data_IF_683463263158
#
_entry.id   IF_683463263158
#
_cell.length_a   1.000
_cell.length_b   1.000
_cell.length_c   1.000
_cell.angle_alpha   90.00
_cell.angle_beta   90.00
_cell.angle_gamma   90.00
#
_symmetry.space_group_name_H-M   'P 1'
#
loop_
_entity.id
_entity.type
_entity.pdbx_description
1 polymer ?
#
# COMPACT_ATOMS: atom_id res chain seq x y z
N UNK A 1 -13.77 -11.49 4.96
CA UNK A 1 -13.46 -12.48 4.07
C UNK A 1 -14.27 -13.05 2.68
N UNK A 2 -15.00 -12.40 2.18
CA UNK A 2 -15.79 -12.40 1.09
C UNK A 2 -15.31 -11.97 0.35
N UNK A 3 -14.72 -11.43 -0.11
CA UNK A 3 -13.90 -10.67 -1.16
C UNK A 3 -13.18 -11.21 -2.03
N UNK A 4 -12.22 -12.36 -1.47
CA UNK A 4 -11.12 -13.28 -1.95
C UNK A 4 -11.55 -14.03 -2.91
N UNK A 5 -12.59 -14.45 -3.38
CA UNK A 5 -13.13 -15.05 -4.29
C UNK A 5 -13.17 -14.66 -5.66
N UNK A 6 -13.51 -13.31 -5.78
CA UNK A 6 -14.15 -12.84 -6.81
C UNK A 6 -13.31 -12.52 -7.60
N UNK A 7 -11.61 -13.03 -7.66
CA UNK A 7 -10.72 -12.33 -8.52
C UNK A 7 -10.80 -13.82 -9.76
N UNK A 8 -11.93 -14.15 -10.22
CA UNK A 8 -11.91 -15.27 -11.65
C UNK A 8 -10.83 -14.88 -12.33
N UNK A 9 -9.57 -14.94 -12.14
CA UNK A 9 -8.45 -14.86 -13.14
C UNK A 9 -8.40 -16.33 -12.53
N UNK A 10 -8.99 -17.80 -13.23
CA UNK A 10 -8.01 -19.05 -13.57
C UNK A 10 -7.76 -18.67 -15.15
N UNK A 11 -6.58 -18.68 -15.18
CA UNK A 11 -5.56 -18.42 -16.46
C UNK A 11 -6.34 -20.05 -16.86
N UNK A 12 -7.59 -19.75 -17.82
CA UNK A 12 -8.30 -20.79 -18.02
C UNK A 12 -7.61 -20.53 -19.43
N UNK A 13 -6.59 -21.68 -20.06
CA UNK A 13 -6.09 -21.51 -21.23
C UNK A 13 -7.28 -21.97 -22.16
N UNK A 14 -7.23 -19.89 -22.52
CA UNK A 14 -8.41 -19.99 -23.75
C UNK A 14 -7.76 -20.97 -24.99
N UNK A 15 -8.35 -21.99 -25.21
CA UNK A 15 -8.63 -22.72 -26.12
C UNK A 15 -6.94 -23.69 -26.99
N UNK A 16 -7.08 -24.81 -26.54
CA UNK A 16 -7.75 -25.88 -27.77
C UNK A 16 -6.53 -25.60 -28.71
N UNK A 17 -5.40 -24.78 -28.62
CA UNK A 17 -4.48 -24.96 -29.51
C UNK A 17 -3.12 -26.02 -29.23
N UNK A 18 -2.83 -27.01 -29.69
CA UNK A 18 -1.82 -27.83 -29.26
C UNK A 18 -0.56 -27.47 -29.80
N UNK A 19 0.03 -26.02 -29.05
CA UNK A 19 0.97 -25.44 -29.43
C UNK A 19 2.18 -26.03 -28.48
N UNK A 20 2.96 -27.03 -29.69
CA UNK A 20 3.92 -27.87 -28.38
C UNK A 20 5.10 -27.35 -28.22
N UNK A 21 5.02 -25.60 -27.88
CA UNK A 21 6.70 -25.78 -27.68
C UNK A 21 6.69 -24.07 -26.82
N UNK A 22 5.36 -23.59 -26.15
CA UNK A 22 5.11 -22.61 -25.31
C UNK A 22 5.23 -22.58 -24.20
N UNK A 23 5.27 -23.56 -23.36
CA UNK A 23 4.79 -23.56 -21.91
C UNK A 23 5.55 -23.41 -20.97
N UNK A 24 6.94 -23.36 -21.04
CA UNK A 24 7.67 -22.97 -19.80
C UNK A 24 8.02 -21.77 -19.29
N UNK A 25 7.85 -20.80 -20.17
CA UNK A 25 8.07 -19.41 -18.94
C UNK A 25 6.74 -18.77 -18.12
N UNK A 26 5.60 -19.06 -18.12
CA UNK A 26 4.46 -18.74 -16.54
C UNK A 26 5.24 -19.64 -15.73
N UNK A 27 5.38 -20.82 -15.98
CA UNK A 27 5.66 -21.66 -14.65
C UNK A 27 6.88 -21.34 -13.52
N UNK A 28 8.14 -21.03 -15.03
CA UNK A 28 9.34 -20.37 -14.51
C UNK A 28 9.28 -19.00 -12.61
N UNK A 29 8.38 -17.84 -13.87
CA UNK A 29 8.48 -16.95 -12.56
C UNK A 29 7.72 -17.31 -11.24
N UNK A 30 6.57 -17.89 -10.54
CA UNK A 30 5.63 -18.55 -9.98
C UNK A 30 6.77 -18.86 -8.63
N UNK A 31 7.29 -19.96 -9.09
CA UNK A 31 7.81 -20.85 -8.53
C UNK A 31 8.80 -20.25 -7.30
N UNK A 32 9.65 -19.30 -7.51
CA UNK A 32 10.77 -18.65 -7.19
C UNK A 32 10.63 -17.69 -6.51
N UNK A 33 9.63 -16.70 -6.86
CA UNK A 33 9.54 -15.20 -6.16
C UNK A 33 8.48 -15.79 -4.50
N UNK A 34 10.13 -15.42 -3.34
CA UNK A 34 9.52 -15.37 -1.97
C UNK A 34 9.86 -14.35 -1.77
N UNK A 35 8.49 -13.48 -1.34
CA UNK A 35 8.92 -12.67 -0.57
C UNK A 35 9.60 -12.25 0.86
N UNK A 36 9.42 -13.65 1.79
CA UNK A 36 9.96 -13.94 2.60
C UNK A 36 10.79 -14.70 2.77
N UNK A 37 12.03 -14.59 2.91
CA UNK A 37 13.41 -15.84 2.41
C UNK A 37 13.67 -16.19 4.23
N UNK A 38 13.47 -15.20 4.95
CA UNK A 38 14.20 -15.40 6.17
C UNK A 38 12.79 -16.15 7.26
N UNK A 39 13.26 -17.43 7.50
CA UNK A 39 12.37 -18.40 8.47
C UNK A 39 12.17 -17.51 9.45
N UNK A 40 13.03 -16.77 10.24
CA UNK A 40 12.78 -16.56 11.60
C UNK A 40 11.42 -15.00 11.53
N UNK A 41 11.83 -14.56 10.50
CA UNK A 41 10.51 -13.41 10.22
C UNK A 41 9.13 -14.16 9.62
N UNK A 42 9.16 -15.39 8.86
CA UNK A 42 7.94 -16.29 8.01
C UNK A 42 7.50 -16.66 9.95
N UNK A 43 8.28 -17.30 10.39
CA UNK A 43 7.29 -17.63 11.93
C UNK A 43 6.54 -17.18 12.68
N UNK A 44 7.89 -15.87 13.02
CA UNK A 44 7.67 -14.79 14.02
C UNK A 44 6.11 -13.87 13.34
N UNK A 45 6.13 -13.26 12.13
CA UNK A 45 5.24 -12.66 11.98
C UNK A 45 3.46 -13.38 11.98
N UNK A 46 3.36 -14.09 11.57
CA UNK A 46 1.73 -14.99 12.24
C UNK A 46 1.61 -15.22 14.08
N UNK A 47 3.07 -15.79 14.82
CA UNK A 47 2.46 -15.57 15.59
C UNK A 47 2.81 -14.02 16.91
N UNK A 48 3.38 -12.97 16.38
CA UNK A 48 3.39 -12.01 16.98
C UNK A 48 2.01 -11.27 16.97
N UNK A 49 1.25 -11.26 15.61
CA UNK A 49 -0.35 -10.85 15.13
C UNK A 49 -1.14 -11.88 16.87
N UNK A 50 -0.80 -12.96 16.84
CA UNK A 50 -1.47 -13.84 17.67
C UNK A 50 -1.56 -13.78 19.37
N UNK A 51 0.16 -13.31 19.62
CA UNK A 51 0.22 -12.53 20.60
C UNK A 51 -0.34 -11.35 20.83
N UNK A 52 -0.08 -10.46 20.08
CA UNK A 52 -0.88 -9.08 20.19
C UNK A 52 -2.74 -9.58 20.64
N UNK A 53 -3.12 -10.48 20.56
CA UNK A 53 -4.32 -11.14 20.47
C UNK A 53 -4.89 -11.45 21.96
N UNK A 54 -3.78 -12.25 22.20
CA UNK A 54 -4.10 -13.07 23.20
C UNK A 54 -3.72 -12.25 24.28
N UNK A 55 -2.57 -11.03 24.18
CA UNK A 55 -2.16 -10.11 25.58
C UNK A 55 -3.66 -9.09 25.64
N UNK A 56 -4.48 -9.09 24.59
CA UNK A 56 -5.82 -8.31 25.07
C UNK A 56 -6.73 -9.01 25.45
N UNK A 57 -7.08 -10.29 25.40
CA UNK A 57 -8.04 -11.24 26.23
C UNK A 57 -7.29 -11.34 27.40
N UNK A 58 -6.09 -11.26 27.74
CA UNK A 58 -5.34 -11.61 28.90
C UNK A 58 -5.79 -10.51 29.80
N UNK A 59 -5.36 -9.50 28.95
CA UNK A 59 -5.81 -7.80 30.10
C UNK A 59 -7.40 -8.05 30.28
N UNK A 60 -8.27 -8.70 29.50
CA UNK A 60 -9.29 -8.50 29.74
C UNK A 60 -9.98 -9.32 30.34
N UNK A 61 -9.53 -10.39 30.48
CA UNK A 61 -9.73 -11.89 32.08
C UNK A 61 -9.19 -11.36 33.20
N UNK A 62 -7.82 -10.08 33.33
CA UNK A 62 -7.66 -9.68 34.38
C UNK A 62 -8.42 -8.48 34.57
N UNK A 63 -8.86 -7.48 33.78
CA UNK A 63 -9.69 -6.61 34.31
C UNK A 63 -11.23 -7.08 35.13
N UNK A 64 -11.33 -8.33 34.42
CA UNK A 64 -13.25 -9.07 35.02
C UNK A 64 -12.93 -9.52 36.23
N UNK A 65 -11.44 -10.28 36.74
CA UNK A 65 -10.87 -10.59 37.92
C UNK A 65 -10.67 -9.58 38.86
N UNK A 66 -10.77 -7.91 38.53
CA UNK A 66 -10.39 -7.26 39.37
C UNK A 66 -9.21 -7.38 39.71
N UNK A 67 -7.99 -7.42 39.11
CA UNK A 67 -6.59 -7.76 39.37
C UNK A 67 -5.95 -6.25 39.24
N UNK A 68 -6.23 -5.58 38.93
CA UNK A 68 -5.95 -4.05 38.67
C UNK A 68 -6.79 -3.08 39.85
N UNK A 69 -6.62 -2.57 41.07
CA UNK A 69 -6.33 -1.99 41.66
C UNK A 69 -6.81 -0.54 41.42
N UNK A 70 -6.06 -0.10 40.59
CA UNK A 70 -5.31 0.95 40.67
C UNK A 70 -6.71 1.82 39.16
N UNK A 71 -7.44 3.01 39.95
CA UNK A 71 -8.60 3.37 38.69
C UNK A 71 -7.38 4.21 37.68
N UNK A 72 -6.13 4.43 37.79
CA UNK A 72 -5.90 5.01 36.69
C UNK A 72 -5.72 3.45 35.58
N UNK A 73 -5.07 2.77 35.90
CA UNK A 73 -4.83 1.51 35.00
C UNK A 73 -5.86 1.40 34.39
N UNK A 74 -7.44 0.79 35.58
CA UNK A 74 -8.45 1.12 34.94
C UNK A 74 -9.01 1.90 33.66
N UNK A 75 -8.79 3.06 33.87
CA UNK A 75 -9.15 3.93 32.47
C UNK A 75 -8.33 3.85 31.67
N UNK A 76 -7.15 3.62 31.23
CA UNK A 76 -6.06 3.54 30.40
C UNK A 76 -6.61 1.71 29.57
N UNK A 77 -6.98 0.94 30.40
CA UNK A 77 -7.02 -0.70 29.86
C UNK A 77 -7.72 -0.85 28.59
N UNK A 78 -8.90 0.55 28.40
CA UNK A 78 -9.48 0.23 26.92
C UNK A 78 -8.77 0.71 25.76
N UNK A 79 -7.72 1.47 26.18
CA UNK A 79 -6.54 2.00 25.25
C UNK A 79 -6.00 0.98 24.82
N UNK A 80 -5.04 0.20 25.62
CA UNK A 80 -4.38 -0.39 25.56
C UNK A 80 -4.84 -1.99 24.83
N UNK A 81 -6.15 -2.21 25.07
CA UNK A 81 -6.98 -3.50 24.30
C UNK A 81 -7.13 -3.04 23.16
N UNK A 82 -7.50 -1.59 22.54
CA UNK A 82 -8.06 -1.52 21.88
C UNK A 82 -6.78 -1.23 20.12
N UNK A 83 -5.46 -0.53 21.38
CA UNK A 83 -4.32 -0.59 20.97
C UNK A 83 -3.61 -2.22 20.27
N UNK A 84 -3.74 -3.33 21.28
CA UNK A 84 -3.19 -4.84 20.89
C UNK A 84 -3.88 -5.05 19.60
N UNK A 85 -5.70 -4.87 19.33
CA UNK A 85 -6.42 -5.32 18.39
C UNK A 85 -6.26 -4.64 17.46
N UNK A 86 -5.56 -3.29 17.42
CA UNK A 86 -4.97 -2.60 15.88
C UNK A 86 -4.07 -3.22 16.14
N UNK A 87 -2.96 -3.37 16.19
CA UNK A 87 -1.57 -3.86 16.27
C UNK A 87 -1.95 -5.10 15.26
N UNK A 88 -2.64 -6.12 16.41
CA UNK A 88 -2.90 -7.49 15.63
C UNK A 88 -3.17 -7.46 14.32
N UNK A 89 -4.10 -6.94 14.57
CA UNK A 89 -5.05 -6.95 12.71
C UNK A 89 -4.05 -6.47 11.63
N UNK A 90 -3.20 -5.14 12.00
CA UNK A 90 -2.53 -4.33 11.17
C UNK A 90 -1.56 -5.56 10.72
N UNK A 91 -0.73 -6.16 11.44
CA UNK A 91 0.06 -7.60 11.28
C UNK A 91 -0.47 -8.78 10.20
N UNK A 92 -1.33 -8.77 10.42
CA UNK A 92 -2.22 -9.77 9.90
C UNK A 92 -3.03 -9.42 8.63
N UNK A 93 -3.03 -8.16 8.31
CA UNK A 93 -3.12 -7.50 6.72
C UNK A 93 -1.85 -7.00 6.34
N UNK A 94 -0.80 -7.29 6.77
CA UNK A 94 0.42 -6.91 6.67
C UNK A 94 1.02 -8.27 5.72
N UNK A 95 0.99 -9.36 6.85
CA UNK A 95 1.28 -11.06 6.11
C UNK A 95 0.37 -11.36 4.88
N UNK A 96 -0.48 -10.85 4.54
CA UNK A 96 -1.82 -11.02 3.27
C UNK A 96 -1.01 -10.29 1.98
N UNK A 97 -0.71 -8.91 2.70
CA UNK A 97 -0.09 -8.18 1.76
C UNK A 97 1.14 -8.91 1.66
N UNK A 98 2.28 -8.92 2.04
CA UNK A 98 3.32 -9.47 1.86
C UNK A 98 3.31 -10.71 0.63
N UNK A 99 1.76 -11.29 1.16
CA UNK A 99 1.82 -12.80 -0.17
C UNK A 99 1.39 -12.41 -1.45
N UNK A 100 0.56 -11.07 -1.21
CA UNK A 100 0.40 -10.67 -2.69
C UNK A 100 1.12 -10.26 -3.54
N UNK A 101 2.13 -9.27 -3.15
CA UNK A 101 3.56 -8.26 -3.87
C UNK A 101 3.84 -9.64 -5.44
N UNK A 102 4.43 -11.00 -4.97
CA UNK A 102 4.41 -12.05 -5.84
C UNK A 102 3.71 -11.44 -7.29
N UNK A 103 2.04 -12.14 -6.59
CA UNK A 103 1.19 -12.42 -7.50
C UNK A 103 1.00 -11.04 -8.43
N UNK A 104 1.11 -9.68 -7.81
CA UNK A 104 0.90 -8.68 -9.07
C UNK A 104 1.52 -8.16 -9.77
N UNK A 105 3.36 -8.64 -9.34
CA UNK A 105 3.97 -8.41 -10.22
C UNK A 105 4.25 -9.39 -11.20
N UNK A 106 3.63 -11.00 -11.53
CA UNK A 106 3.61 -11.91 -12.06
C UNK A 106 1.97 -11.90 -12.70
N UNK A 107 1.09 -11.01 -12.39
CA UNK A 107 -0.05 -11.12 -12.94
C UNK A 107 0.07 -9.91 -14.15
N UNK A 108 1.22 -8.80 -13.64
CA UNK A 108 1.37 -7.25 -14.73
C UNK A 108 2.12 -7.91 -15.75
N UNK A 109 3.32 -8.95 -15.82
CA UNK A 109 4.06 -9.24 -16.64
C UNK A 109 2.85 -10.57 -17.56
N UNK A 110 1.74 -11.14 -17.17
CA UNK A 110 1.04 -12.21 -17.80
C UNK A 110 0.06 -11.18 -18.56
N UNK A 111 0.26 -10.53 -17.78
CA UNK A 111 -1.23 -9.24 -18.88
C UNK A 111 -0.42 -8.64 -20.07
N UNK A 112 1.02 -9.04 -19.98
CA UNK A 112 1.53 -7.95 -21.31
C UNK A 112 1.44 -7.18 -21.44
N UNK A 113 1.86 -6.16 -20.24
CA UNK A 113 1.67 -4.41 -20.16
C UNK A 113 2.93 -4.24 -20.49
N UNK A 114 3.60 -4.66 -20.07
CA UNK A 114 5.35 -4.42 -20.47
C UNK A 114 5.55 -5.15 -21.72
N UNK A 115 6.47 -3.89 -22.45
CA UNK A 115 6.63 -3.98 -24.18
C UNK A 115 7.58 -3.88 -24.44
N UNK A 116 8.27 -3.17 -23.46
CA UNK A 116 10.12 -3.08 -23.79
C UNK A 116 10.74 -2.81 -22.63
N UNK A 117 12.14 -2.49 -22.60
CA UNK A 117 12.78 -2.24 -21.78
C UNK A 117 13.47 -1.17 -22.11
N UNK A 118 13.68 0.09 -21.55
CA UNK A 118 14.56 1.23 -21.45
C UNK A 118 16.48 0.39 -21.84
N UNK A 119 16.64 0.86 -23.03
CA UNK A 119 18.00 0.68 -23.11
C UNK A 119 18.88 1.77 -22.91
N UNK A 120 19.40 2.11 -21.86
CA UNK A 120 20.57 2.91 -21.28
C UNK A 120 21.59 3.05 -22.14
N UNK A 121 22.14 3.20 -23.28
CA UNK A 121 23.10 2.96 -24.24
C UNK A 121 23.14 4.10 -24.89
N UNK A 122 24.29 5.02 -25.33
CA UNK A 122 23.95 5.23 -26.29
C UNK A 122 23.62 4.57 -27.83
N UNK A 123 23.33 4.79 -28.50
CA UNK A 123 22.42 3.73 -29.89
C UNK A 123 23.18 4.98 -30.91
N UNK A 124 24.37 3.88 -31.50
CA UNK A 124 24.72 3.69 -32.60
C UNK A 124 24.09 3.49 -33.88
N UNK A 125 23.46 4.58 -34.70
CA UNK A 125 22.55 5.08 -35.31
C UNK A 125 22.53 4.01 -36.86
N UNK A 126 23.03 2.76 -37.24
CA UNK A 126 23.18 2.10 -38.20
C UNK A 126 22.92 0.93 -37.18
N UNK A 127 21.47 0.55 -38.33
CA UNK A 127 21.16 -0.53 -39.24
C UNK A 127 19.64 -1.02 -40.04
N UNK A 128 19.75 -1.43 -40.56
CA UNK A 128 19.11 -1.96 -41.98
C UNK A 128 18.54 -3.59 -41.37
N UNK A 129 17.65 -3.70 -41.62
CA UNK A 129 17.09 -5.24 -42.33
C UNK A 129 17.09 -6.47 -41.89
N UNK A 130 16.69 -6.60 -40.60
CA UNK A 130 17.26 -8.19 -39.75
C UNK A 130 15.99 -8.34 -38.86
N UNK A 131 14.47 -7.86 -39.39
CA UNK A 131 13.53 -7.49 -38.43
C UNK A 131 12.96 -9.25 -37.60
N UNK A 132 13.16 -10.19 -38.15
CA UNK A 132 12.04 -10.98 -37.68
C UNK A 132 13.28 -11.90 -36.39
N UNK A 133 14.20 -12.37 -36.74
CA UNK A 133 14.92 -12.76 -36.16
C UNK A 133 15.23 -11.72 -34.36
N UNK A 134 15.48 -10.67 -34.80
CA UNK A 134 15.61 -9.75 -33.74
C UNK A 134 14.42 -9.32 -32.77
N UNK A 135 13.13 -9.88 -33.13
CA UNK A 135 11.95 -9.89 -32.16
C UNK A 135 12.21 -10.66 -31.39
N UNK A 136 12.47 -11.97 -31.79
CA UNK A 136 12.53 -13.24 -30.66
C UNK A 136 13.41 -13.02 -29.72
N UNK A 137 14.92 -12.41 -30.43
CA UNK A 137 15.99 -12.16 -29.04
C UNK A 137 15.43 -10.56 -28.61
N UNK A 138 14.52 -10.02 -28.76
CA UNK A 138 14.02 -9.06 -28.03
C UNK A 138 13.43 -9.44 -26.83
N UNK A 139 12.87 -10.16 -27.17
CA UNK A 139 11.28 -11.16 -26.15
C UNK A 139 12.47 -11.81 -24.71
N UNK A 140 13.27 -12.55 -25.53
CA UNK A 140 14.07 -13.32 -24.79
C UNK A 140 14.76 -12.32 -23.56
N UNK A 141 15.34 -11.36 -24.16
CA UNK A 141 16.22 -10.01 -23.24
C UNK A 141 15.46 -9.26 -22.60
N UNK A 142 13.95 -9.30 -22.65
CA UNK A 142 13.10 -8.12 -21.91
C UNK A 142 12.44 -9.47 -20.94
N UNK A 143 12.23 -10.70 -21.07
CA UNK A 143 12.12 -11.10 -19.68
C UNK A 143 13.35 -11.46 -18.79
N UNK A 144 14.49 -11.53 -18.99
CA UNK A 144 15.46 -11.50 -18.58
C UNK A 144 15.56 -10.61 -18.07
N UNK A 145 15.38 -9.35 -18.42
CA UNK A 145 15.59 -8.34 -17.21
C UNK A 145 14.54 -7.98 -16.82
N UNK A 146 12.80 -8.64 -16.89
CA UNK A 146 12.30 -8.69 -15.60
C UNK A 146 12.43 -9.79 -14.93
N UNK A 147 12.89 -10.43 -14.77
CA UNK A 147 13.08 -11.71 -13.85
C UNK A 147 14.25 -11.46 -13.01
N UNK A 148 15.51 -10.73 -13.92
CA UNK A 148 16.41 -9.79 -12.91
C UNK A 148 16.00 -8.80 -12.04
N UNK A 149 14.85 -7.64 -12.60
CA UNK A 149 13.67 -6.66 -11.59
C UNK A 149 12.96 -7.32 -10.34
N UNK A 150 12.81 -8.90 -10.60
CA UNK A 150 11.75 -9.12 -9.57
C UNK A 150 13.29 -10.38 -9.06
N UNK A 151 14.26 -10.29 -9.36
CA UNK A 151 14.98 -10.92 -8.21
C UNK A 151 15.70 -9.65 -7.64
N UNK A 152 15.83 -8.66 -7.92
CA UNK A 152 16.12 -6.98 -7.46
C UNK A 152 14.94 -6.89 -6.12
N UNK A 153 13.98 -7.09 -6.54
CA UNK A 153 13.05 -6.56 -5.43
C UNK A 153 12.68 -7.84 -4.67
N UNK A 154 13.18 -8.98 -4.85
CA UNK A 154 12.85 -10.60 -3.71
C UNK A 154 14.33 -10.05 -2.57
N UNK A 155 15.51 -9.39 -3.28
CA UNK A 155 16.53 -9.29 -2.57
C UNK A 155 16.34 -7.87 -1.83
N UNK A 156 16.03 -6.62 -2.11
CA UNK A 156 15.74 -5.79 -1.40
C UNK A 156 14.44 -5.63 -0.46
N UNK A 157 13.21 -6.60 -0.32
CA UNK A 157 12.84 -7.21 0.30
C UNK A 157 13.32 -7.93 1.81
N UNK A 158 14.12 -8.92 1.25
CA UNK A 158 14.52 -9.64 2.28
C UNK A 158 16.26 -8.73 3.20
N UNK A 159 15.90 -7.64 2.66
CA UNK A 159 17.86 -7.00 3.19
C UNK A 159 17.80 -6.84 4.69
N UNK A 160 18.84 -6.95 4.99
CA UNK A 160 19.03 -6.59 6.50
C UNK A 160 18.77 -5.55 7.10
N UNK A 161 18.80 -4.02 6.15
CA UNK A 161 18.02 -3.08 6.15
C UNK A 161 16.63 -2.73 7.23
N UNK A 162 15.85 -3.99 6.81
CA UNK A 162 14.51 -4.19 7.34
C UNK A 162 14.70 -4.50 9.05
N UNK A 163 15.71 -4.86 9.83
CA UNK A 163 15.99 -5.26 11.05
C UNK A 163 16.55 -3.65 11.67
N UNK A 164 16.92 -2.89 10.65
CA UNK A 164 17.50 -1.38 11.69
C UNK A 164 15.94 -0.68 11.75
N UNK A 165 14.96 -1.11 11.14
CA UNK A 165 13.71 -0.07 11.11
C UNK A 165 13.12 -0.80 12.17
N UNK A 166 12.77 -2.10 12.01
CA UNK A 166 12.39 -2.74 13.57
C UNK A 166 12.94 -2.26 14.81
N UNK A 167 14.47 -2.41 15.09
CA UNK A 167 15.37 -2.09 16.51
C UNK A 167 15.14 -0.18 16.69
N UNK A 168 15.35 0.46 15.24
CA UNK A 168 14.59 1.91 15.65
C UNK A 168 13.07 1.90 15.94
N UNK A 169 12.35 1.07 15.70
CA UNK A 169 11.03 1.37 16.34
C UNK A 169 10.84 1.03 18.07
N UNK A 170 11.60 -0.50 17.66
CA UNK A 170 11.35 -0.82 19.20
C UNK A 170 12.12 -0.24 20.28
N UNK A 171 13.29 0.78 19.99
CA UNK A 171 14.09 1.52 20.93
C UNK A 171 13.06 3.05 20.99
N UNK A 172 12.92 3.45 19.55
CA UNK A 172 12.02 4.40 20.30
C UNK A 172 10.51 4.00 21.50
N UNK A 173 9.87 3.36 20.93
CA UNK A 173 8.98 2.82 22.16
C UNK A 173 9.31 1.73 23.22
N UNK A 174 10.59 1.25 23.70
CA UNK A 174 11.14 0.77 24.90
C UNK A 174 11.35 1.72 25.76
N UNK A 175 12.05 2.92 24.96
CA UNK A 175 13.15 4.11 25.82
C UNK A 175 11.38 5.22 25.87
N UNK A 176 10.71 5.57 25.21
CA UNK A 176 9.58 6.19 25.70
C UNK A 176 9.25 7.08 26.95
N UNK A 177 8.85 5.98 27.40
CA UNK A 177 8.07 5.50 29.16
C UNK A 177 9.62 6.53 29.99
N UNK A 178 10.87 5.46 29.77
CA UNK A 178 11.48 6.01 30.70
C UNK A 178 11.84 7.19 30.35
N UNK A 179 12.03 7.85 29.32
CA UNK A 179 12.63 9.19 28.75
C UNK A 179 11.49 9.98 29.58
N UNK A 180 10.19 9.73 29.26
CA UNK A 180 9.27 10.97 29.54
C UNK A 180 9.10 10.58 30.86
N UNK A 181 9.56 9.51 31.61
CA UNK A 181 9.51 9.08 33.59
C UNK A 181 10.96 9.98 33.83
N UNK A 182 11.89 10.27 33.14
CA UNK A 182 13.07 10.51 33.55
C UNK A 182 12.94 11.90 34.70
N UNK A 183 11.86 12.70 34.19
CA UNK A 183 11.75 13.84 35.17
C UNK A 183 11.44 13.58 36.77
N UNK A 184 10.42 12.52 36.51
CA UNK A 184 9.25 11.97 37.91
C UNK A 184 9.63 10.64 38.42
N UNK A 185 10.66 9.97 37.84
CA UNK A 185 11.13 8.68 38.43
C UNK A 185 10.73 9.22 39.66
N UNK A 186 10.13 8.37 40.92
CA UNK A 186 10.33 8.27 42.36
C UNK A 186 11.53 7.69 42.27
N UNK A 187 12.26 7.91 42.22
CA UNK A 187 14.13 7.36 43.11
C UNK A 187 13.20 6.59 44.09
N UNK A 188 14.32 4.98 43.84
CA UNK A 188 14.12 4.27 45.02
C UNK A 188 13.71 4.31 46.41
N UNK A 189 12.06 4.83 46.38
CA UNK A 189 11.72 5.53 47.61
C UNK A 189 12.18 4.18 48.68
N UNK A 190 12.53 4.49 49.53
CA UNK A 190 13.51 4.04 51.30
C UNK A 190 12.38 3.09 51.50
N UNK A 191 11.76 2.08 50.96
CA UNK A 191 10.47 1.04 51.51
C UNK A 191 11.22 0.19 52.21
N UNK A 192 11.61 0.35 53.82
CA UNK A 192 11.55 -0.55 54.61
C UNK A 192 10.97 -1.65 54.00
N UNK A 193 11.51 -2.68 53.89
CA UNK A 193 10.69 -4.32 54.02
C UNK A 193 10.36 -4.31 55.78
N UNK A 194 9.44 -3.69 56.32
CA UNK A 194 8.78 -4.70 57.11
C UNK A 194 8.09 -5.07 57.10
N UNK A 195 8.57 -6.44 57.91
CA UNK A 195 8.21 -8.33 57.56
C UNK A 195 6.40 -8.73 56.98
N UNK A 196 5.91 -7.55 57.12
CA UNK A 196 4.40 -8.56 57.82
C UNK A 196 3.51 -8.42 55.66
N UNK A 197 4.46 -9.08 55.22
CA UNK A 197 3.91 -9.12 53.21
C UNK A 197 3.43 -10.52 53.26
N UNK A 198 1.96 -10.83 53.09
CA UNK A 198 1.70 -11.34 52.55
C UNK A 198 2.02 -11.93 50.95
N UNK A 199 2.18 -13.21 50.54
CA UNK A 199 2.88 -13.33 49.52
C UNK A 199 1.95 -12.82 48.04
N UNK A 200 0.37 -12.69 48.33
CA UNK A 200 -0.42 -12.37 47.21
C UNK A 200 -0.26 -10.47 47.40
N UNK A 201 0.22 -9.74 48.17
CA UNK A 201 0.84 -8.17 48.31
C UNK A 201 1.47 -7.88 47.67
N UNK A 202 2.65 -9.18 47.64
CA UNK A 202 4.00 -8.77 46.84
C UNK A 202 3.94 -8.92 45.93
N UNK A 203 2.65 -9.79 44.85
CA UNK A 203 2.94 -9.74 43.77
C UNK A 203 2.07 -9.05 42.78
N UNK A 204 0.98 -8.67 43.65
CA UNK A 204 0.06 -7.51 42.96
C UNK A 204 0.68 -6.15 43.14
N UNK A 205 1.50 -5.76 44.28
CA UNK A 205 2.33 -4.78 44.00
C UNK A 205 3.84 -4.58 43.20
N UNK A 206 4.54 -5.46 43.15
CA UNK A 206 5.09 -6.02 42.09
C UNK A 206 5.11 -5.46 40.79
N UNK A 207 3.80 -6.47 40.12
CA UNK A 207 3.34 -5.91 38.84
C UNK A 207 2.56 -4.70 38.66
N UNK A 208 2.31 -3.91 40.02
CA UNK A 208 1.39 -2.99 39.90
C UNK A 208 3.21 -1.83 39.16
N UNK A 209 4.10 -1.95 40.63
CA UNK A 209 5.24 -1.33 40.30
C UNK A 209 5.69 -1.24 38.81
N UNK A 210 5.64 -2.82 38.35
CA UNK A 210 6.34 -3.08 36.98
C UNK A 210 5.53 -3.00 35.75
N UNK A 211 4.12 -2.42 36.41
CA UNK A 211 3.31 -2.41 35.17
C UNK A 211 3.51 -1.76 33.93
N UNK A 212 4.51 -0.85 34.04
CA UNK A 212 4.60 -0.09 32.53
C UNK A 212 5.86 -0.78 32.21
N UNK A 213 6.71 -1.24 32.56
CA UNK A 213 7.88 -1.90 31.91
C UNK A 213 7.56 -3.29 31.45
N UNK A 214 6.41 -4.12 32.34
CA UNK A 214 5.82 -5.03 31.83
C UNK A 214 4.96 -4.91 30.39
N UNK A 215 4.28 -3.96 30.23
CA UNK A 215 3.14 -3.99 29.31
C UNK A 215 4.08 -2.80 28.13
N UNK A 216 5.15 -2.27 28.04
CA UNK A 216 5.94 -1.76 27.27
C UNK A 216 6.92 -2.60 26.35
N UNK A 217 7.33 -3.73 27.40
CA UNK A 217 7.62 -5.07 26.48
C UNK A 217 7.25 -5.29 25.18
N UNK A 218 6.37 -6.50 25.08
CA UNK A 218 5.19 -6.53 24.12
C UNK A 218 5.02 -5.55 23.33
N UNK A 219 4.32 -3.88 23.62
CA UNK A 219 4.47 -3.31 22.78
C UNK A 219 5.46 -2.56 22.16
N UNK A 220 6.44 -2.65 22.44
CA UNK A 220 8.18 -2.56 22.15
C UNK A 220 8.40 -4.23 20.92
N UNK A 221 8.26 -4.84 21.51
CA UNK A 221 8.06 -6.19 20.33
C UNK A 221 6.89 -6.13 18.90
N UNK A 222 5.65 -5.25 19.60
CA UNK A 222 4.99 -5.46 18.27
C UNK A 222 5.50 -4.09 17.63
N UNK A 223 6.19 -2.92 17.91
CA UNK A 223 6.56 -2.21 17.23
C UNK A 223 7.93 -2.24 16.31
N UNK A 224 8.86 -3.32 16.93
CA UNK A 224 10.20 -3.81 16.06
C UNK A 224 9.50 -4.54 14.93
N UNK A 225 7.88 -5.47 15.07
CA UNK A 225 7.46 -5.97 14.01
C UNK A 225 7.06 -5.20 12.98
N UNK A 226 5.98 -3.78 13.45
CA UNK A 226 5.77 -2.85 12.08
C UNK A 226 7.03 -2.52 11.77
N UNK A 227 8.06 -2.47 12.05
CA UNK A 227 9.17 -1.50 11.77
C UNK A 227 9.36 -2.50 10.46
N UNK A 228 9.81 -4.12 10.79
CA UNK A 228 9.70 -4.68 9.35
C UNK A 228 8.97 -4.53 8.31
N UNK A 229 7.88 -3.95 8.77
CA UNK A 229 6.66 -4.22 8.01
C UNK A 229 6.81 -2.81 7.02
N UNK A 230 6.95 -1.93 7.37
CA UNK A 230 6.98 -0.11 6.91
C UNK A 230 8.22 -0.31 5.97
N UNK A 231 9.34 -1.02 6.08
CA UNK A 231 10.83 -1.24 5.72
C UNK A 231 9.66 -2.13 4.19
N UNK A 232 9.44 -3.09 4.39
CA UNK A 232 8.88 -3.69 3.06
C UNK A 232 7.60 -2.92 2.14
N UNK A 233 6.73 -1.98 2.89
CA UNK A 233 5.99 -1.28 2.09
C UNK A 233 6.78 -0.41 1.53
N UNK A 234 8.03 0.24 1.86
CA UNK A 234 8.64 1.23 1.41
C UNK A 234 9.24 0.28 0.30
N UNK A 235 9.58 -0.98 0.13
CA UNK A 235 10.31 -1.38 -0.72
C UNK A 235 9.15 -1.83 -1.96
N UNK A 236 7.94 -2.29 -1.68
CA UNK A 236 6.98 -2.21 -2.74
C UNK A 236 6.44 -0.80 -3.69
N UNK A 237 6.35 0.32 -2.50
CA UNK A 237 6.14 1.41 -3.54
C UNK A 237 7.62 1.89 -4.24
N UNK A 238 8.64 1.57 -4.00
CA UNK A 238 9.89 2.22 -4.54
C UNK A 238 10.26 1.08 -5.72
N UNK A 239 9.51 -0.25 -5.50
CA UNK A 239 9.82 -1.18 -6.81
C UNK A 239 8.72 -0.70 -8.16
N UNK A 240 7.41 -0.11 -7.67
CA UNK A 240 6.73 0.87 -8.66
C UNK A 240 7.43 1.58 -9.14
N UNK A 241 8.03 2.77 -8.44
CA UNK A 241 8.60 3.46 -9.06
C UNK A 241 9.59 2.96 -10.08
N UNK A 242 10.69 1.90 -9.45
CA UNK A 242 11.72 1.66 -10.54
C UNK A 242 11.21 0.82 -11.43
N UNK A 243 9.87 -0.10 -11.69
CA UNK A 243 9.41 -0.68 -12.91
C UNK A 243 9.17 0.57 -13.90
N UNK A 244 8.62 1.71 -13.72
CA UNK A 244 8.37 2.53 -14.28
C UNK A 244 9.86 3.11 -15.25
N UNK A 245 10.79 3.58 -14.48
CA UNK A 245 11.77 3.84 -15.09
C UNK A 245 12.47 2.85 -16.01
N UNK A 246 12.13 1.46 -15.88
CA UNK A 246 13.29 0.49 -16.32
C UNK A 246 12.33 0.07 -17.78
N UNK A 247 11.37 -0.27 -17.40
CA UNK A 247 10.11 -0.81 -18.85
C UNK A 247 9.24 0.18 -19.17
N UNK A 248 8.86 -0.06 -20.50
CA UNK A 248 8.29 0.79 -21.22
C UNK A 248 6.33 -0.27 -21.58
N UNK A 249 5.36 1.02 -21.05
CA UNK A 249 3.97 0.28 -20.69
C UNK A 249 3.35 0.51 -21.87
N UNK A 250 2.78 -0.34 -22.58
CA UNK A 250 1.46 0.05 -23.49
C UNK A 250 0.52 -0.75 -22.71
N UNK A 251 -0.86 0.40 -22.28
CA UNK A 251 -1.67 0.41 -21.53
C UNK A 251 -2.25 -0.49 -23.12
N UNK A 252 -3.28 -1.74 -22.13
CA UNK A 252 -4.48 -1.95 -23.16
C UNK A 252 -5.53 -0.91 -23.65
N UNK A 253 -6.08 -1.03 -24.40
CA UNK A 253 -7.26 -0.25 -24.86
C UNK A 253 -8.43 -1.18 -25.01
N UNK A 254 -9.55 -0.42 -24.00
CA UNK A 254 -10.98 -1.32 -23.75
C UNK A 254 -10.90 -2.37 -22.96
N UNK A 255 -9.87 -2.15 -22.02
CA UNK A 255 -9.32 -3.30 -20.79
C UNK A 255 -10.77 -2.94 -19.81
N UNK A 256 -11.50 -4.16 -19.20
CA UNK A 256 -12.26 -3.63 -18.39
C UNK A 256 -12.24 -3.29 -17.07
N UNK A 257 -10.84 -2.70 -16.79
CA UNK A 257 -10.41 -2.44 -15.56
C UNK A 257 -11.00 -0.94 -15.55
N UNK A 258 -11.00 -0.33 -17.26
CA UNK A 258 -10.50 1.03 -17.58
C UNK A 258 -9.25 1.85 -17.09
N UNK A 259 -8.45 1.16 -16.57
CA UNK A 259 -6.98 1.48 -16.21
C UNK A 259 -5.89 0.81 -17.27
N UNK A 260 -6.52 0.37 -18.61
CA UNK A 260 -5.17 -0.16 -19.44
C UNK A 260 -4.95 -1.25 -18.80
N UNK A 261 -5.00 -1.97 -18.38
CA UNK A 261 -4.67 -3.43 -17.28
C UNK A 261 -3.55 -3.41 -16.04
N UNK A 262 -3.51 -1.81 -15.93
CA UNK A 262 -2.72 -1.81 -14.85
C UNK A 262 -3.03 -1.67 -13.29
N UNK A 263 -4.27 -1.76 -12.92
CA UNK A 263 -5.06 -2.01 -11.90
C UNK A 263 -4.53 -2.41 -11.15
N UNK A 264 -3.98 -3.54 -11.19
CA UNK A 264 -2.68 -4.44 -10.04
C UNK A 264 -2.36 -3.17 -9.64
N UNK A 265 -0.92 -2.28 -10.52
CA UNK A 265 -0.62 -1.72 -9.38
C UNK A 265 -1.00 -0.56 -8.28
N UNK A 266 -2.10 0.22 -8.87
CA UNK A 266 -3.25 1.04 -8.13
C UNK A 266 -3.72 0.16 -6.85
N UNK A 267 -4.05 -1.23 -6.69
CA UNK A 267 -4.49 -1.87 -6.13
C UNK A 267 -3.37 -2.43 -5.05
N UNK A 268 -2.12 -2.52 -5.13
CA UNK A 268 -1.09 -2.68 -4.59
C UNK A 268 -1.04 -1.65 -3.70
N UNK A 269 -0.38 -0.21 -4.35
CA UNK A 269 -0.89 0.52 -3.59
C UNK A 269 -1.95 1.19 -2.51
N UNK A 270 -2.73 0.78 -3.06
CA UNK A 270 -4.42 0.92 -2.30
C UNK A 270 -4.57 0.00 -1.07
N UNK A 271 -3.66 -1.34 -1.33
CA UNK A 271 -3.52 -2.15 -0.04
C UNK A 271 -2.53 -1.51 1.16
N UNK A 272 -0.90 -1.34 0.40
CA UNK A 272 -0.69 -0.97 1.06
C UNK A 272 -0.96 0.83 2.06
N UNK A 273 -1.69 1.72 1.60
CA UNK A 273 -2.35 2.60 2.35
C UNK A 273 -3.32 2.36 3.29
N UNK A 274 -4.00 1.21 3.20
CA UNK A 274 -5.20 0.48 3.82
C UNK A 274 -4.45 -0.01 5.24
N UNK A 275 -3.98 -0.38 4.79
CA UNK A 275 -3.13 -1.54 6.25
C UNK A 275 -2.50 0.37 7.40
N UNK A 276 -1.57 1.02 6.61
CA UNK A 276 -1.24 1.98 7.28
C UNK A 276 -2.39 3.25 7.56
N UNK A 277 -3.61 2.73 7.34
CA UNK A 277 -4.42 3.62 8.04
C UNK A 277 -5.22 2.91 9.02
N UNK A 278 -4.80 1.52 9.32
CA UNK A 278 -5.37 1.16 10.61
C UNK A 278 -5.07 1.65 11.63
N UNK A 279 -3.79 1.93 12.15
CA UNK A 279 -3.47 2.79 13.76
C UNK A 279 -2.98 4.29 13.16
N UNK A 280 -3.51 4.84 12.49
CA UNK A 280 -4.21 5.86 12.37
C UNK A 280 -5.56 6.29 12.54
N UNK A 281 -6.45 5.53 11.87
CA UNK A 281 -7.83 5.86 12.77
C UNK A 281 -8.04 4.97 14.07
N UNK A 282 -7.22 4.24 14.81
CA UNK A 282 -7.43 4.14 16.33
C UNK A 282 -6.67 5.27 16.69
N UNK A 283 -5.33 6.06 16.44
CA UNK A 283 -5.35 7.22 16.96
C UNK A 283 -6.27 8.12 16.32
N UNK A 284 -7.04 8.55 15.79
CA UNK A 284 -7.93 9.11 15.78
C UNK A 284 -9.04 9.38 16.63
N UNK A 285 -9.82 8.06 16.34
CA UNK A 285 -10.54 7.66 17.43
C UNK A 285 -10.52 8.12 19.03
N UNK A 286 -9.25 8.19 19.19
CA UNK A 286 -8.56 8.00 20.76
C UNK A 286 -8.38 9.45 20.82
N UNK A 287 -8.04 10.42 20.24
CA UNK A 287 -7.56 12.09 20.13
C UNK A 287 -9.52 12.78 20.09
N UNK A 288 -10.27 12.04 19.06
CA UNK A 288 -11.47 12.89 18.99
C UNK A 288 -12.31 12.35 20.57
N UNK A 289 -12.16 10.98 21.42
CA UNK A 289 -12.15 10.66 22.81
C UNK A 289 -11.74 11.49 23.45
N UNK A 290 -10.67 11.80 23.78
CA UNK A 290 -9.83 12.48 24.94
C UNK A 290 -10.33 14.23 24.53
N UNK A 291 -10.30 14.91 23.39
CA UNK A 291 -10.82 15.88 23.99
C UNK A 291 -12.19 16.32 24.09
N UNK A 292 -13.37 14.74 24.33
CA UNK A 292 -14.70 14.76 24.99
C UNK A 292 -14.46 15.35 26.40
N UNK A 293 -14.77 16.18 27.36
CA UNK A 293 -14.69 16.44 28.64
C UNK A 293 -14.81 15.46 29.71
N UNK A 294 -15.23 14.33 29.32
CA UNK A 294 -15.58 13.41 30.58
C UNK A 294 -14.78 11.55 30.13
N UNK A 295 -13.18 12.34 29.39
CA UNK A 295 -12.48 11.43 29.29
C UNK A 295 -11.30 11.55 30.36
N UNK A 296 -11.38 10.72 31.52
CA UNK A 296 -10.11 10.84 32.52
C UNK A 296 -8.65 10.93 32.34
N UNK A 297 -8.41 12.34 32.42
CA UNK A 297 -6.96 12.57 32.22
C UNK A 297 -6.30 12.07 33.12
N UNK A 298 -5.11 11.44 33.42
CA UNK A 298 -4.36 11.02 34.68
C UNK A 298 -3.86 12.49 34.84
N UNK A 299 -3.48 13.35 34.26
CA UNK A 299 -2.71 14.66 34.59
C UNK A 299 -4.15 15.63 34.26
N UNK A 300 -5.09 15.64 35.55
CA UNK A 300 -6.21 16.61 35.35
C UNK A 300 -5.72 18.50 34.96
N UNK A 301 -4.43 18.45 35.80
CA UNK A 301 -3.93 20.12 35.37
C UNK A 301 -3.18 19.98 34.08
N UNK A 302 -3.27 18.87 32.88
CA UNK A 302 -2.52 19.59 31.91
C UNK A 302 -3.60 18.79 30.52
N UNK A 303 -4.73 19.43 30.55
CA UNK A 303 -5.32 18.78 29.37
C UNK A 303 -4.68 18.28 27.87
N UNK A 304 -3.66 18.81 27.65
CA UNK A 304 -3.43 19.58 26.14
C UNK A 304 -2.07 18.58 26.62
N UNK A 305 -1.16 18.03 27.51
CA UNK A 305 -0.05 17.67 27.37
C UNK A 305 0.08 16.67 26.22
N UNK A 306 -0.55 15.78 26.11
CA UNK A 306 -0.19 15.14 24.74
C UNK A 306 -0.37 15.08 23.30
N UNK A 307 -1.44 16.25 23.26
CA UNK A 307 -2.01 16.85 22.18
C UNK A 307 -0.99 16.71 21.11
N UNK A 308 -0.08 17.60 21.13
CA UNK A 308 1.00 17.81 19.86
C UNK A 308 1.65 16.28 19.32
N UNK A 309 1.74 15.58 20.07
CA UNK A 309 2.56 14.11 20.01
C UNK A 309 2.12 13.71 19.22
N UNK A 310 0.94 13.38 19.88
CA UNK A 310 -0.33 12.21 18.99
C UNK A 310 -0.53 12.82 17.37
N UNK A 311 -0.44 13.92 17.46
CA UNK A 311 -1.11 15.59 16.14
C UNK A 311 0.13 14.68 15.38
N UNK A 312 1.52 15.01 15.60
CA UNK A 312 2.55 14.49 14.89
C UNK A 312 2.47 13.22 14.62
N UNK A 313 2.31 12.51 15.36
CA UNK A 313 2.03 10.98 15.21
C UNK A 313 0.43 10.84 14.29
N UNK A 314 -0.01 10.99 14.60
CA UNK A 314 -1.48 11.01 13.53
C UNK A 314 -1.50 11.33 12.18
N UNK A 315 -0.45 12.87 11.95
CA UNK A 315 -0.25 13.46 10.62
C UNK A 315 0.72 12.27 10.02
N UNK A 316 1.92 11.90 10.99
CA UNK A 316 3.28 10.89 9.96
C UNK A 316 2.16 9.59 9.86
N UNK A 317 1.56 8.84 10.41
CA UNK A 317 0.34 7.47 9.87
C UNK A 317 -0.72 7.90 9.13
N UNK A 318 -1.15 9.43 8.70
CA UNK A 318 -1.74 9.37 8.02
C UNK A 318 -1.81 10.07 6.56
N UNK A 319 -0.81 10.77 6.58
CA UNK A 319 -0.72 11.66 5.63
C UNK A 319 0.87 10.98 4.49
N UNK A 320 2.05 10.97 5.45
CA UNK A 320 3.08 10.07 4.77
C UNK A 320 2.69 8.96 3.92
N UNK A 321 2.27 8.20 4.55
CA UNK A 321 1.53 6.36 4.05
C UNK A 321 1.16 6.98 2.44
N UNK A 322 -0.14 7.87 2.49
CA UNK A 322 -0.53 8.36 1.46
C UNK A 322 0.14 8.76 0.03
N UNK A 323 1.36 9.89 0.80
CA UNK A 323 2.33 10.47 -0.29
C UNK A 323 3.32 9.86 -1.20
N UNK A 324 3.66 8.93 0.07
CA UNK A 324 4.67 7.71 -0.09
C UNK A 324 4.70 6.68 -1.10
N UNK A 325 3.24 5.60 -0.58
CA UNK A 325 2.92 4.40 -1.08
C UNK A 325 1.89 4.23 -1.85
N UNK A 326 1.19 5.54 -2.18
CA UNK A 326 0.24 5.56 -3.22
C UNK A 326 0.43 6.65 -4.52
N UNK A 327 0.39 8.29 -3.82
CA UNK A 327 0.37 9.61 -4.93
C UNK A 327 2.19 9.18 -5.43
N UNK A 328 2.91 9.23 -5.12
CA UNK A 328 4.50 8.91 -5.60
C UNK A 328 4.44 8.02 -6.67
N UNK A 329 4.65 6.73 -6.38
CA UNK A 329 4.37 5.41 -7.46
C UNK A 329 3.63 5.74 -8.28
N UNK A 330 2.47 5.73 -7.56
CA UNK A 330 1.13 6.11 -9.25
C UNK A 330 1.39 7.29 -9.83
N UNK A 331 2.13 8.41 -9.38
CA UNK A 331 2.57 9.49 -10.24
C UNK A 331 3.15 9.46 -11.35
N UNK A 332 4.20 8.82 -11.20
CA UNK A 332 5.11 8.10 -11.97
C UNK A 332 4.37 7.54 -12.93
N UNK A 333 3.43 6.37 -12.74
CA UNK A 333 2.99 5.92 -13.62
C UNK A 333 1.91 6.36 -14.97
N UNK A 334 1.13 7.22 -14.14
CA UNK A 334 0.13 8.62 -14.57
C UNK A 334 0.99 9.27 -15.76
N UNK A 335 2.06 10.05 -14.92
CA UNK A 335 3.25 10.27 -16.27
C UNK A 335 3.66 9.92 -17.95
N UNK A 336 4.15 8.75 -17.84
CA UNK A 336 3.64 7.49 -18.45
C UNK A 336 2.83 7.62 -19.39
N UNK A 337 1.72 6.91 -19.02
CA UNK A 337 0.12 7.01 -19.42
C UNK A 337 0.00 8.06 -20.04
N UNK A 338 0.01 9.46 -19.34
CA UNK A 338 0.10 10.44 -19.92
C UNK A 338 0.79 10.42 -21.31
N UNK A 339 2.06 10.56 -21.30
CA UNK A 339 2.92 10.97 -22.62
C UNK A 339 2.09 9.50 -23.96
N UNK A 340 2.46 8.32 -22.88
CA UNK A 340 1.61 7.54 -24.34
C UNK A 340 0.32 8.17 -24.54
N UNK A 341 -0.63 8.53 -23.98
CA UNK A 341 -1.83 9.02 -24.54
C UNK A 341 -1.74 9.93 -25.19
N UNK A 342 -0.94 10.97 -25.52
CA UNK A 342 -0.21 12.40 -26.28
C UNK A 342 0.23 11.25 -27.49
N UNK A 343 0.89 10.16 -27.46
CA UNK A 343 1.48 9.89 -28.66
C UNK A 343 0.39 9.23 -29.17
N UNK A 344 -0.46 8.81 -28.87
CA UNK A 344 -1.58 8.08 -29.27
C UNK A 344 -2.77 9.03 -30.03
N UNK A 345 -3.27 9.76 -29.20
CA UNK A 345 -3.93 11.08 -29.44
C UNK A 345 -3.64 11.64 -30.78
N UNK A 346 -2.27 11.62 -31.16
CA UNK A 346 -1.82 12.55 -32.81
C UNK A 346 -2.50 11.39 -33.41
N UNK A 347 -2.24 10.31 -33.85
CA UNK A 347 -2.88 8.86 -34.66
C UNK A 347 -4.30 9.22 -34.65
N UNK A 348 -4.87 9.56 -33.60
CA UNK A 348 -6.57 9.68 -33.69
C UNK A 348 -6.80 11.10 -34.00
N UNK A 349 -5.93 12.24 -33.79
CA UNK A 349 -6.40 12.97 -34.89
C UNK A 349 -6.47 13.27 -36.38
N UNK A 350 -5.48 11.98 -37.09
CA UNK A 350 -5.01 11.74 -38.08
C UNK A 350 -6.01 11.08 -39.42
N UNK A 351 -6.41 9.85 -37.83
CA UNK A 351 -7.57 8.57 -38.39
C UNK A 351 -8.93 10.37 -38.58
N UNK A 352 -9.20 10.91 -37.35
CA UNK A 352 -10.37 11.78 -37.45
C UNK A 352 -10.38 13.40 -38.49
N UNK A 353 -9.08 13.02 -39.16
CA UNK A 353 -9.24 14.12 -40.42
C UNK A 353 -9.26 13.21 -41.52
N UNK A 354 -8.89 12.02 -41.88
CA UNK A 354 -9.50 11.33 -42.86
C UNK A 354 -10.86 10.79 -42.72
N UNK A 355 -11.56 10.36 -41.85
CA UNK A 355 -13.07 10.29 -41.60
C UNK A 355 -13.29 11.86 -42.40
N UNK A 356 -13.12 12.74 -42.01
CA UNK A 356 -13.63 14.38 -42.27
C UNK A 356 -13.61 14.23 -44.10
N UNK A 357 -12.15 13.89 -44.45
CA UNK A 357 -12.06 14.18 -45.71
C UNK A 357 -12.61 12.75 -46.61
N UNK A 358 -13.09 11.87 -46.09
CA UNK A 358 -13.41 10.55 -46.49
C UNK A 358 -15.00 11.05 -46.77
N UNK A 359 -15.71 11.65 -46.05
CA UNK A 359 -17.21 12.31 -45.45
C UNK A 359 -17.39 13.27 -46.54
N UNK A 360 -16.45 14.47 -46.77
CA UNK A 360 -16.64 15.33 -47.13
C UNK A 360 -16.70 15.00 -48.97
N UNK A 361 -15.61 14.27 -49.11
CA UNK A 361 -15.48 13.60 -50.84
C UNK A 361 -17.06 13.33 -51.13
N UNK A 362 -17.81 11.98 -50.09
CA UNK A 362 -19.22 11.10 -49.88
C UNK A 362 -20.07 12.71 -50.16
N UNK A 363 -20.12 13.71 -49.87
CA UNK A 363 -20.98 14.69 -49.75
C UNK A 363 -20.79 15.33 -51.08
N UNK A 364 -19.41 15.69 -51.33
CA UNK A 364 -19.34 16.87 -52.56
C UNK A 364 -19.13 15.85 -53.74
N UNK A 365 -18.87 14.77 -54.26
CA UNK A 365 -18.96 13.91 -55.25
C UNK A 365 -20.08 12.78 -55.76
N UNK A 366 -21.45 12.78 -54.70
CA UNK A 366 -22.66 11.86 -54.55
C UNK A 366 -22.97 11.59 -55.74
N UNK A 367 -23.07 12.81 -56.91
CA UNK A 367 -23.58 12.41 -58.01
C UNK A 367 -22.37 11.70 -59.08
N UNK A 368 -21.30 11.65 -58.83
CA UNK A 368 -20.08 11.19 -59.77
C UNK A 368 -19.49 10.10 -59.30
N UNK A 369 -19.95 9.80 -58.10
CA UNK A 369 -19.09 8.68 -57.72
C UNK A 369 -20.48 7.01 -58.03
N UNK A 370 -19.16 6.28 -58.60
CA UNK A 370 -20.36 4.54 -58.87
C UNK A 370 -20.47 3.93 -57.41
N UNK A 371 -21.95 3.50 -57.22
CA UNK A 371 -22.49 2.51 -56.42
C UNK A 371 -21.52 2.10 -55.24
N UNK A 372 -20.55 1.24 -56.41
CA UNK A 372 -19.67 0.28 -55.63
C UNK A 372 -18.57 0.78 -54.93
N UNK A 373 -18.12 2.63 -55.32
CA UNK A 373 -17.37 2.84 -54.80
C UNK A 373 -17.56 3.19 -53.42
N UNK A 374 -18.94 4.01 -53.68
CA UNK A 374 -19.77 4.67 -52.62
C UNK A 374 -19.93 3.78 -51.42
N UNK A 375 -20.25 2.57 -51.83
CA UNK A 375 -20.15 1.09 -50.62
C UNK A 375 -18.82 0.99 -49.98
N UNK A 376 -17.28 0.80 -50.96
CA UNK A 376 -16.05 1.14 -50.25
C UNK A 376 -15.89 2.21 -49.60
N UNK A 377 -15.88 3.67 -49.50
CA UNK A 377 -15.52 4.43 -48.95
C UNK A 377 -16.51 4.52 -47.43
N UNK A 378 -17.85 4.07 -47.74
CA UNK A 378 -18.65 3.99 -46.61
C UNK A 378 -18.59 3.02 -45.64
N UNK A 379 -17.85 1.62 -45.93
CA UNK A 379 -17.42 0.59 -45.26
C UNK A 379 -16.18 1.73 -44.59
N UNK A 380 -14.78 1.96 -45.31
CA UNK A 380 -14.21 2.35 -44.48
C UNK A 380 -14.28 4.00 -43.34
N UNK A 381 -15.30 4.37 -43.66
CA UNK A 381 -15.52 5.41 -42.85
C UNK A 381 -16.20 4.82 -41.57
N UNK A 382 -17.29 4.03 -41.76
CA UNK A 382 -17.82 3.05 -40.80
C UNK A 382 -17.03 2.40 -39.86
N UNK A 383 -15.59 1.47 -40.19
CA UNK A 383 -14.67 1.02 -39.70
C UNK A 383 -14.19 2.35 -39.22
N UNK A 384 -13.64 2.90 -39.28
CA UNK A 384 -12.35 4.19 -39.04
C UNK A 384 -13.46 4.75 -37.61
N UNK A 385 -14.49 5.15 -37.85
CA UNK A 385 -15.58 5.63 -36.58
C UNK A 385 -15.44 4.62 -35.66
N UNK A 386 -15.63 3.42 -35.87
CA UNK A 386 -15.94 2.25 -35.21
C UNK A 386 -14.03 2.39 -34.00
N UNK A 387 -13.14 2.57 -34.39
CA UNK A 387 -12.11 2.33 -34.14
C UNK A 387 -11.67 3.93 -33.38
N UNK A 388 -12.03 5.31 -34.19
CA UNK A 388 -12.41 5.99 -33.34
C UNK A 388 -12.83 6.17 -31.80
N UNK A 389 -13.96 5.76 -32.09
CA UNK A 389 -14.76 5.79 -30.83
C UNK A 389 -14.92 4.48 -30.08
N UNK A 390 -13.96 3.65 -29.95
CA UNK A 390 -13.37 2.75 -28.91
C UNK A 390 -11.93 3.09 -28.33
N UNK A 391 -11.17 3.79 -29.38
CA UNK A 391 -9.71 4.65 -28.81
C UNK A 391 -10.19 6.13 -28.16
N UNK A 392 -11.09 6.63 -28.15
CA UNK A 392 -11.20 7.81 -27.50
C UNK A 392 -11.43 7.56 -25.97
N UNK A 393 -11.82 6.92 -25.61
CA UNK A 393 -11.44 6.54 -23.89
C UNK A 393 -10.13 6.16 -23.63
N UNK A 394 -9.09 7.26 -23.93
CA UNK A 394 -7.46 6.74 -23.04
C UNK A 394 -7.58 6.67 -21.47
N UNK A 395 -7.32 5.23 -21.15
CA UNK A 395 -7.34 5.54 -19.90
C UNK A 395 -5.68 6.38 -19.20
N UNK A 396 -5.56 7.07 -18.19
CA UNK A 396 -5.72 8.17 -18.01
C UNK A 396 -4.35 7.67 -16.22
N UNK A 397 -5.24 6.82 -15.56
CA UNK A 397 -4.70 6.85 -14.16
C UNK A 397 -4.47 5.15 -14.15
N UNK A 398 -3.38 4.44 -13.44
CA UNK A 398 -3.41 3.02 -12.95
C UNK A 398 -4.29 2.88 -12.15
N UNK A 399 -5.61 3.61 -12.08
CA UNK A 399 -6.84 3.08 -10.93
C UNK A 399 -7.89 3.67 -11.44
N UNK A 400 -9.00 2.90 -11.17
CA UNK A 400 -10.39 3.28 -10.91
C UNK A 400 -10.83 4.40 -10.12
N UNK A 401 -11.99 4.73 -10.34
CA UNK A 401 -12.35 5.50 -8.73
C UNK A 401 -12.92 4.76 -7.70
N UNK A 402 -12.82 3.49 -8.27
CA UNK A 402 -13.54 2.61 -6.73
C UNK A 402 -12.18 2.32 -6.34
N UNK A 403 -11.17 2.25 -6.22
CA UNK A 403 -9.98 2.44 -5.50
C UNK A 403 -9.71 3.55 -5.26
N UNK A 404 -10.08 4.98 -5.97
CA UNK A 404 -10.10 6.34 -5.08
C UNK A 404 -10.87 6.56 -3.97
N UNK A 405 -12.35 5.70 -4.12
CA UNK A 405 -13.42 6.01 -3.06
C UNK A 405 -12.73 5.16 -1.76
N UNK A 406 -11.85 4.23 -2.10
CA UNK A 406 -12.05 3.13 -1.07
C UNK A 406 -10.60 3.73 -0.31
N UNK A 407 -9.68 4.64 -0.54
CA UNK A 407 -9.11 5.27 -0.10
C UNK A 407 -8.97 6.12 0.43
N UNK A 408 -10.25 7.22 0.05
CA UNK A 408 -10.84 8.11 0.78
C UNK A 408 -11.90 7.80 2.19
N UNK A 409 -12.21 6.51 2.11
CA UNK A 409 -13.54 5.65 2.82
C UNK A 409 -12.03 5.41 4.27
N UNK A 410 -11.31 4.98 3.84
CA UNK A 410 -9.84 4.27 4.74
C UNK A 410 -9.47 5.87 5.88
N UNK A 411 -9.05 6.63 5.44
CA UNK A 411 -9.09 8.11 6.13
C UNK A 411 -9.89 9.53 6.31
N UNK A 412 -10.71 8.88 5.80
CA UNK A 412 -12.00 10.23 5.77
C UNK A 412 -11.81 10.44 8.02
N UNK A 413 -12.19 9.52 8.72
CA UNK A 413 -11.96 9.27 10.28
C UNK A 413 -10.36 10.30 10.88
N UNK A 414 -9.62 10.00 10.38
CA UNK A 414 -8.38 10.85 10.36
C UNK A 414 -8.36 12.15 10.01
N UNK A 415 -8.60 12.12 9.28
CA UNK A 415 -8.53 13.70 8.27
C UNK A 415 -9.61 14.68 9.05
N UNK A 416 -10.98 14.33 9.06
CA UNK A 416 -11.57 14.68 10.04
C UNK A 416 -11.32 15.08 11.96
N UNK A 417 -10.47 13.65 12.40
CA UNK A 417 -9.87 14.09 13.37
C UNK A 417 -8.83 15.14 13.39
N UNK A 418 -7.81 15.26 12.34
CA UNK A 418 -7.10 16.09 12.33
C UNK A 418 -7.33 17.63 12.41
N UNK A 419 -8.23 17.77 11.99
CA UNK A 419 -9.68 19.25 11.27
C UNK A 419 -9.92 19.31 12.83
N UNK A 420 -10.44 18.76 13.49
CA UNK A 420 -11.13 19.30 14.57
C UNK A 420 -9.80 19.67 15.67
N UNK A 421 -8.93 19.03 15.49
CA UNK A 421 -7.99 19.50 16.39
C UNK A 421 -6.92 20.86 16.16
N UNK A 422 -7.09 20.51 14.21
CA UNK A 422 -6.43 21.97 14.38
C UNK A 422 -6.61 23.47 14.28
N UNK A 423 -8.34 23.03 14.20
CA UNK A 423 -9.09 24.28 14.27
C UNK A 423 -8.68 25.54 15.30
N UNK A 424 -8.51 24.71 16.74
CA UNK A 424 -9.14 25.68 17.95
C UNK A 424 -7.33 26.13 18.37
N UNK A 425 -6.62 25.68 17.60
CA UNK A 425 -4.98 25.76 17.27
C UNK A 425 -4.88 27.23 16.56
N UNK A 426 -5.82 27.32 15.52
CA UNK A 426 -5.65 27.95 14.62
C UNK A 426 -6.40 29.43 15.04
N UNK A 427 -7.36 29.36 15.57
CA UNK A 427 -7.73 30.39 16.09
C UNK A 427 -6.91 30.98 17.28
N UNK A 428 -6.67 29.76 18.33
CA UNK A 428 -5.49 30.55 19.40
C UNK A 428 -4.26 31.28 18.35
N UNK A 429 -3.65 30.82 17.54
CA UNK A 429 -2.85 31.92 16.62
C UNK A 429 -3.04 33.28 15.81
N UNK A 430 -4.70 32.88 15.53
CA UNK A 430 -5.15 34.02 14.92
C UNK A 430 -5.10 35.74 16.44
N UNK A 431 -5.15 34.98 17.45
CA UNK A 431 -5.33 36.34 19.00
C UNK A 431 -3.83 36.41 19.14
N UNK A 432 -2.88 36.45 18.58
CA UNK A 432 -1.88 36.57 18.54
C UNK A 432 -1.13 37.34 17.39
#
# INVERSE_FOLDING_TARGET
MTILLASGIECKDVRGVKSKKGTHSNKFISENFKAIQNPIVCCLLPWVAWLSIFIMVLLLTMNKLNFFSDEVIISWLPIIISGYCVAGTSLIFQSLFIKKIPKFFIELWCRKIITGAFIYGPTSSDMNIEESIVIDSKNIQLEERYLQFIYEIQKRLNNSWQWLFGIILFLLTFLWNPLRTLNNFPVLGNYSLTDDWNQKDFWQYFIQQNWHFLNELPVSLIAFMLGLMIWRMYVASTSIDKLVDKFQFEPKLGHQDMSGGLSPLGNLCLWNCTIASLPSIYLSIWLLMGNLDNFPSPYPDMPNYYTYEFLILLFSLSILPIVFCFVRPLWKVHREMNCWRISKQERLYDIGDTIHLSESRLLHDMEKIEQKEFEIIYNDIEKKKIIYTQTKKLPIWPFNMKILGQLFMAYIIPIMSFIEILAPIIQNLHYF
#
